data_IF_949175811155
#
_entry.id   IF_949175811155
#
_cell.length_a   1.000
_cell.length_b   1.000
_cell.length_c   1.000
_cell.angle_alpha   90.00
_cell.angle_beta   90.00
_cell.angle_gamma   90.00
#
_symmetry.space_group_name_H-M   'P 1'
#
loop_
_entity.id
_entity.type
_entity.pdbx_description
1 polymer ?
#
# COMPACT_ATOMS: atom_id res chain seq x y z
N UNK A 1 10.11 17.72 16.40
CA UNK A 1 10.40 17.38 15.48
C UNK A 1 9.63 16.23 14.73
N UNK A 2 9.35 16.29 14.02
CA UNK A 2 8.36 15.10 13.45
C UNK A 2 9.34 13.85 12.99
N UNK A 3 10.29 13.63 13.20
CA UNK A 3 11.34 12.41 12.86
C UNK A 3 10.93 12.04 14.53
N UNK A 4 11.23 12.23 15.45
CA UNK A 4 10.61 11.13 16.40
C UNK A 4 9.28 10.69 16.49
N UNK A 5 8.71 11.52 15.95
CA UNK A 5 7.00 10.74 15.29
C UNK A 5 7.38 9.48 15.07
N UNK A 6 7.71 9.91 13.71
CA UNK A 6 8.01 8.46 12.40
C UNK A 6 9.02 7.45 13.39
N UNK A 7 10.25 7.72 13.99
CA UNK A 7 10.58 6.59 14.63
C UNK A 7 9.50 5.89 16.04
N UNK A 8 8.34 6.07 16.01
CA UNK A 8 7.45 5.36 16.98
C UNK A 8 7.04 4.54 15.99
N UNK A 9 7.23 4.30 15.10
CA UNK A 9 6.78 2.95 14.43
C UNK A 9 7.93 2.28 13.75
N UNK A 10 7.88 1.23 13.23
CA UNK A 10 8.71 -0.09 12.93
C UNK A 10 9.27 0.43 11.40
N UNK A 11 7.87 0.97 10.72
CA UNK A 11 7.64 1.12 9.28
C UNK A 11 7.33 2.23 9.07
N UNK A 12 7.70 2.25 7.40
CA UNK A 12 7.44 3.58 6.98
C UNK A 12 6.77 3.98 6.05
N UNK A 13 5.63 4.74 5.65
CA UNK A 13 4.19 4.71 4.95
C UNK A 13 4.68 5.45 3.70
N UNK A 14 4.69 4.90 2.32
CA UNK A 14 4.74 5.18 1.57
C UNK A 14 3.84 5.01 0.67
N UNK A 15 3.74 6.05 -0.85
CA UNK A 15 2.73 5.51 -1.43
C UNK A 15 3.08 5.43 -3.09
N UNK A 16 2.68 4.33 -4.01
CA UNK A 16 3.46 4.73 -5.23
C UNK A 16 2.50 5.94 -5.37
N UNK A 17 3.23 6.91 -6.90
CA UNK A 17 2.48 7.79 -7.75
C UNK A 17 0.62 7.70 -7.72
N UNK A 18 0.15 6.30 -8.01
CA UNK A 18 -1.11 6.33 -8.67
C UNK A 18 -1.73 6.47 -7.34
N UNK A 19 -1.62 5.34 -6.13
CA UNK A 19 -1.89 5.58 -5.25
C UNK A 19 -2.28 6.57 -4.50
N UNK A 20 -1.26 7.35 -4.10
CA UNK A 20 -1.40 8.87 -3.84
C UNK A 20 -2.27 9.52 -4.13
N UNK A 21 -2.38 10.02 -5.87
CA UNK A 21 -3.57 10.51 -6.47
C UNK A 21 -4.91 10.06 -5.66
N UNK A 22 -4.97 8.37 -5.51
CA UNK A 22 -5.93 7.73 -5.07
C UNK A 22 -6.89 8.08 -3.30
N UNK A 23 -5.64 8.20 -2.85
CA UNK A 23 -5.63 8.49 -1.50
C UNK A 23 -6.01 9.93 -1.05
N UNK A 24 -5.80 11.12 -2.36
CA UNK A 24 -5.80 12.22 -1.90
C UNK A 24 -7.31 12.58 -2.56
N UNK A 25 -7.90 11.54 -3.17
CA UNK A 25 -9.42 12.17 -3.93
C UNK A 25 -10.42 11.27 -3.07
N UNK A 26 -9.85 10.90 -1.86
CA UNK A 26 -10.87 10.44 -0.60
C UNK A 26 -11.18 11.68 0.42
N UNK A 27 -12.80 11.67 0.84
CA UNK A 27 -13.29 12.38 1.66
C UNK A 27 -12.39 12.18 3.04
N UNK A 28 -12.54 13.49 3.22
CA UNK A 28 -11.95 13.25 5.33
C UNK A 28 -12.16 11.97 6.08
N UNK A 29 -13.69 11.78 5.99
CA UNK A 29 -13.68 11.01 6.76
C UNK A 29 -13.13 9.34 6.46
N UNK A 30 -13.05 9.27 5.77
CA UNK A 30 -12.79 7.92 4.90
C UNK A 30 -11.33 7.94 4.85
N UNK A 31 -10.35 8.97 4.42
CA UNK A 31 -9.24 9.02 4.58
C UNK A 31 -8.79 8.95 5.89
N UNK A 32 -9.13 9.66 6.98
CA UNK A 32 -9.01 9.45 8.13
C UNK A 32 -9.38 8.33 8.96
N UNK A 33 -10.51 7.38 8.35
CA UNK A 33 -10.08 5.99 9.42
C UNK A 33 -9.01 4.82 8.40
N UNK A 34 -8.98 5.70 6.97
CA UNK A 34 -7.47 4.60 6.68
C UNK A 34 -6.37 4.65 7.50
N UNK A 35 -6.62 5.98 7.60
CA UNK A 35 -5.24 6.65 7.96
C UNK A 35 -4.91 5.65 9.71
N UNK A 36 -6.05 5.69 10.00
CA UNK A 36 -5.91 5.37 11.54
C UNK A 36 -5.96 3.46 11.52
N UNK A 37 -6.28 2.96 10.41
CA UNK A 37 -5.68 1.48 10.28
C UNK A 37 -4.34 1.41 9.82
N UNK A 38 -3.78 2.20 8.83
CA UNK A 38 -2.54 2.56 8.41
C UNK A 38 -1.33 2.28 9.74
N UNK A 39 -1.99 3.04 10.61
CA UNK A 39 -0.99 3.71 11.60
C UNK A 39 -0.98 2.06 12.32
N UNK A 40 -1.58 1.15 12.69
CA UNK A 40 -1.75 -0.24 13.67
C UNK A 40 -0.82 -0.85 12.43
N UNK A 41 -1.06 -0.52 10.97
CA UNK A 41 0.21 -1.78 10.22
C UNK A 41 1.12 -1.56 10.14
N UNK A 42 1.60 0.08 10.38
CA UNK A 42 3.20 0.38 10.35
C UNK A 42 3.37 -0.56 11.30
N UNK A 43 2.91 -0.95 12.60
CA UNK A 43 3.62 -1.33 13.81
C UNK A 43 3.81 -2.84 13.53
N UNK A 44 2.32 -3.50 12.79
CA UNK A 44 2.50 -4.71 12.38
C UNK A 44 1.67 -5.45 10.96
N UNK A 45 2.55 -4.95 9.97
CA UNK A 45 2.26 -4.77 8.47
C UNK A 45 1.72 -6.47 8.00
N UNK A 46 2.64 -7.46 8.72
CA UNK A 46 2.14 -9.30 8.42
C UNK A 46 0.96 -9.68 9.14
N UNK A 47 -0.01 -9.19 8.42
CA UNK A 47 -1.39 -9.73 9.78
C UNK A 47 -2.07 -10.39 9.26
N UNK A 48 -2.13 -11.47 10.08
CA UNK A 48 -2.91 -12.79 9.65
C UNK A 48 -4.36 -12.70 8.62
N UNK A 49 -4.89 -13.33 8.04
CA UNK A 49 -5.86 -12.89 7.17
C UNK A 49 -6.17 -11.94 6.52
N UNK A 50 -5.24 -10.92 6.06
CA UNK A 50 -4.89 -9.92 5.17
C UNK A 50 -3.94 -9.98 4.60
N UNK A 51 -3.08 -11.36 4.51
CA UNK A 51 -2.34 -11.36 3.38
C UNK A 51 -3.03 -11.94 2.36
N UNK A 52 -2.36 -11.68 0.58
CA UNK A 52 -2.75 -12.04 -0.43
C UNK A 52 -1.69 -12.87 -0.76
N UNK A 53 -2.09 -13.83 -2.10
CA UNK A 53 -1.61 -14.82 -2.66
C UNK A 53 -1.32 -14.63 -4.17
N UNK A 54 -0.67 -15.43 -4.52
CA UNK A 54 -0.44 -15.70 -6.61
C UNK A 54 0.89 -14.29 -6.36
N UNK A 55 0.09 -13.28 -7.84
CA UNK A 55 0.88 -12.41 -7.84
C UNK A 55 1.17 -11.17 -6.98
N UNK A 56 0.37 -11.13 -5.77
CA UNK A 56 0.43 -10.14 -4.97
C UNK A 56 1.14 -11.04 -3.78
N UNK A 57 1.41 -12.12 -3.76
CA UNK A 57 2.35 -12.77 -2.72
C UNK A 57 2.77 -11.93 -2.34
N UNK A 58 3.30 -11.51 -0.64
CA UNK A 58 3.94 -10.62 0.44
C UNK A 58 2.98 -9.16 0.51
N UNK A 59 2.13 -9.03 -0.47
CA UNK A 59 0.95 -7.66 0.05
C UNK A 59 -0.06 -8.07 0.65
N UNK A 60 -0.64 -6.94 1.40
CA UNK A 60 -1.98 -7.17 2.21
C UNK A 60 -2.86 -6.04 1.74
N UNK A 61 -4.01 -6.72 2.55
CA UNK A 61 -5.59 -5.70 2.12
C UNK A 61 -5.85 -5.20 3.31
N UNK A 62 -6.12 -4.08 3.00
CA UNK A 62 -7.29 -3.72 3.89
C UNK A 62 -8.47 -3.10 3.84
N UNK A 63 -9.58 -3.23 4.61
CA UNK A 63 -10.97 -3.35 3.57
C UNK A 63 -11.93 -2.28 4.60
N UNK A 64 -12.47 -1.19 3.91
CA UNK A 64 -13.39 -0.46 4.87
C UNK A 64 -14.72 -1.26 4.62
N UNK A 65 -15.37 -1.80 5.27
CA UNK A 65 -16.39 -2.64 5.07
C UNK A 65 -17.80 -1.45 4.59
N UNK A 66 -17.87 -0.67 5.34
CA UNK A 66 -19.31 -0.06 5.50
C UNK A 66 -19.01 0.98 4.37
N UNK A 67 -17.59 1.74 3.68
CA UNK A 67 -17.92 2.74 2.89
C UNK A 67 -17.52 1.72 1.61
N UNK A 68 -16.63 0.99 1.69
CA UNK A 68 -16.41 0.05 0.21
C UNK A 68 -15.16 0.27 -0.11
N UNK A 69 -14.33 1.21 0.80
CA UNK A 69 -12.91 0.86 0.05
C UNK A 69 -12.21 -0.08 0.33
N UNK A 70 -11.08 -0.43 -0.13
CA UNK A 70 -9.95 -1.04 -0.08
C UNK A 70 -8.59 -0.81 -0.68
N UNK A 71 -7.89 -1.06 -0.01
CA UNK A 71 -6.26 -0.87 -0.19
C UNK A 71 -5.44 -2.00 0.07
N UNK A 72 -4.41 -1.77 -0.85
CA UNK A 72 -3.59 -3.34 -0.74
C UNK A 72 -2.21 -2.40 -1.05
N UNK A 73 -1.20 -2.76 0.00
CA UNK A 73 0.24 -2.15 0.46
C UNK A 73 0.86 -3.66 0.06
N UNK A 74 2.13 -3.39 0.07
CA UNK A 74 3.25 -4.31 0.28
C UNK A 74 4.21 -3.89 1.70
N UNK A 75 5.11 -4.84 1.87
CA UNK A 75 6.04 -4.44 2.64
C UNK A 75 7.67 -5.04 1.89
N UNK A 76 8.27 -3.88 2.28
CA UNK A 76 9.95 -4.47 1.57
C UNK A 76 10.88 -3.34 2.59
N UNK A 77 11.59 -4.29 3.39
CA UNK A 77 12.31 -3.51 4.26
C UNK A 77 11.88 -3.00 5.11
N UNK A 78 12.23 -2.35 5.18
CA UNK A 78 11.38 -1.06 6.84
C UNK A 78 9.89 -0.17 5.96
N UNK A 79 9.38 -0.40 4.70
CA UNK A 79 8.75 0.76 4.41
C UNK A 79 7.50 -0.78 4.30
N UNK A 80 6.38 0.34 4.44
CA UNK A 80 4.97 -0.31 3.95
C UNK A 80 4.14 0.81 2.78
N UNK A 81 4.21 -0.08 1.60
CA UNK A 81 4.13 0.69 0.32
C UNK A 81 2.27 0.30 0.03
N UNK A 82 2.16 1.80 0.16
CA UNK A 82 0.80 1.52 -0.46
C UNK A 82 0.71 1.57 -2.10
N UNK A 83 -0.25 0.22 -2.70
CA UNK A 83 0.16 0.45 -4.04
C UNK A 83 -1.08 0.54 -4.94
N UNK A 84 -2.40 0.85 -3.99
CA UNK A 84 -3.66 0.74 -4.67
C UNK A 84 -5.23 0.89 -3.37
N UNK A 85 -5.65 2.19 -4.02
CA UNK A 85 -6.78 2.53 -3.08
C UNK A 85 -8.24 2.54 -4.10
N UNK A 86 -8.71 1.77 -3.99
CA UNK A 86 -9.79 2.02 -4.93
C UNK A 86 -11.72 1.78 -3.72
N UNK A 87 -12.51 2.20 -4.52
CA UNK A 87 -13.90 2.23 -3.60
C UNK A 87 -14.33 0.71 -4.32
N UNK A 88 -14.02 0.50 -5.66
CA UNK A 88 -14.52 -0.94 -6.38
C UNK A 88 -14.67 -2.03 -5.70
N UNK A 89 -14.98 -2.96 -6.14
CA UNK A 89 -14.75 -4.87 -5.90
C UNK A 89 -13.19 -4.91 -5.71
N UNK A 90 -12.79 -6.40 -5.20
CA UNK A 90 -11.49 -6.54 -4.59
C UNK A 90 -10.72 -7.18 -5.98
N UNK A 91 -11.55 -7.54 -7.23
CA UNK A 91 -10.67 -7.39 -8.38
C UNK A 91 -9.97 -6.39 -8.68
N UNK A 92 -10.68 -4.83 -8.94
CA UNK A 92 -10.26 -4.17 -9.41
C UNK A 92 -8.94 -3.68 -8.73
N UNK A 93 -9.35 -3.48 -7.35
CA UNK A 93 -8.05 -2.86 -6.72
C UNK A 93 -6.86 -4.11 -6.81
N UNK A 94 -6.93 -5.10 -6.81
CA UNK A 94 -5.97 -6.15 -6.91
C UNK A 94 -5.46 -5.74 -8.25
N UNK A 95 -6.16 -5.53 -9.49
CA UNK A 95 -5.65 -5.64 -10.79
C UNK A 95 -4.58 -4.18 -11.26
N UNK A 96 -4.99 -3.39 -10.26
CA UNK A 96 -4.41 -1.91 -9.92
C UNK A 96 -3.63 -2.00 -9.32
N UNK A 97 -3.53 -2.54 -8.26
CA UNK A 97 -1.89 -3.44 -7.59
C UNK A 97 -0.93 -3.87 -8.38
N UNK A 98 -1.43 -5.26 -9.10
CA UNK A 98 -0.65 -5.98 -9.93
C UNK A 98 -0.35 -5.08 -10.83
N UNK A 99 -0.78 -4.20 -11.54
CA UNK A 99 -0.43 -3.54 -12.86
C UNK A 99 1.01 -2.76 -12.25
N UNK A 100 0.51 -1.82 -11.25
CA UNK A 100 1.78 -1.36 -10.74
C UNK A 100 2.57 -1.66 -9.90
N UNK A 101 2.70 -3.17 -9.69
CA UNK A 101 4.11 -3.77 -9.56
C UNK A 101 4.87 -3.91 -10.48
N UNK A 102 3.91 -4.42 -11.65
CA UNK A 102 4.54 -4.43 -13.30
C UNK A 102 5.70 -3.69 -13.67
N UNK A 103 5.27 -1.98 -13.13
CA UNK A 103 5.44 -0.74 -14.00
C UNK A 103 6.78 -0.79 -12.82
N UNK A 104 6.82 -1.09 -11.67
CA UNK A 104 8.25 -1.24 -10.87
C UNK A 104 9.11 -1.69 -11.41
N UNK A 105 8.55 -3.41 -11.19
CA UNK A 105 9.84 -4.39 -12.14
C UNK A 105 10.39 -3.68 -13.12
N UNK A 106 10.01 -3.44 -14.19
CA UNK A 106 9.90 -2.45 -15.17
C UNK A 106 10.93 -1.82 -15.23
N UNK A 107 10.64 -0.69 -14.23
CA UNK A 107 11.35 0.40 -14.07
C UNK A 107 12.78 0.30 -13.87
N UNK A 108 12.75 -0.70 -12.60
CA UNK A 108 13.97 -1.35 -12.05
C UNK A 108 15.17 -1.81 -13.10
N UNK A 109 14.36 -2.77 -13.96
CA UNK A 109 15.23 -3.46 -14.94
C UNK A 109 15.75 -2.51 -15.83
N UNK A 110 15.32 -1.30 -15.86
CA UNK A 110 15.84 -0.17 -16.77
C UNK A 110 17.14 0.60 -16.24
N UNK A 111 16.68 0.79 -14.84
CA UNK A 111 18.32 1.44 -14.02
C UNK A 111 18.97 0.37 -13.70
N UNK A 112 19.03 -0.91 -13.53
CA UNK A 112 20.11 -1.80 -13.41
C UNK A 112 20.66 -1.97 -14.94
N UNK A 113 20.68 -1.89 -15.42
CA UNK A 113 21.22 -2.79 -16.74
C UNK A 113 23.03 -2.70 -16.53
N UNK A 114 23.17 -2.80 -16.71
CA UNK A 114 24.28 -2.74 -17.09
C UNK A 114 25.00 -3.35 -16.62
N UNK A 115 25.31 -3.73 -16.59
CA UNK A 115 26.20 -4.02 -15.51
C UNK A 115 26.69 -4.97 -16.07
N UNK A 116 26.64 -5.48 -16.84
CA UNK A 116 27.24 -5.58 -17.51
C UNK A 116 27.55 -5.89 -17.42
#
# INVERSE_FOLDING_TARGET
>A
MPSEKTSKHRYRLQFVPSAWAEWQALDGADKETLRKLLKKRLDNPHVPGGELYGALAGHYKIKLRKQGYRLVYGVQDDILMVMAVDQREDSAVYRAAMARISEMVAELAKVTPKRH
#
